data_IF_362967515503
#
_entry.id   IF_362967515503
#
_cell.length_a   1.000
_cell.length_b   1.000
_cell.length_c   1.000
_cell.angle_alpha   90.00
_cell.angle_beta   90.00
_cell.angle_gamma   90.00
#
_symmetry.space_group_name_H-M   'P 1'
#
loop_
_entity.id
_entity.type
_entity.pdbx_description
1 polymer ?
#
# COMPACT_ATOMS: atom_id res chain seq x y z
N UNK A 1 -5.93 23.07 -8.07
CA UNK A 1 -4.64 22.99 -8.88
C UNK A 1 -5.02 22.95 -10.49
N UNK A 2 -4.69 24.17 -11.10
CA UNK A 2 -4.79 23.99 -12.29
C UNK A 2 -4.17 23.05 -13.43
N UNK A 3 -4.39 21.64 -13.35
CA UNK A 3 -3.41 20.74 -13.87
C UNK A 3 -3.74 20.97 -15.63
N UNK A 4 -2.85 21.44 -16.16
CA UNK A 4 -3.19 20.88 -17.94
C UNK A 4 -2.87 19.47 -18.06
N UNK A 5 -3.74 19.53 -19.52
CA UNK A 5 -4.46 18.49 -19.93
C UNK A 5 -2.78 17.93 -20.46
N UNK A 6 -2.03 18.06 -20.83
CA UNK A 6 -0.55 17.82 -21.15
C UNK A 6 0.27 16.53 -19.87
N UNK A 7 -0.50 16.76 -18.70
CA UNK A 7 0.12 15.88 -17.03
C UNK A 7 -0.58 15.08 -16.71
N UNK A 8 -1.75 14.36 -17.56
CA UNK A 8 -2.48 13.58 -16.97
C UNK A 8 -2.93 12.52 -18.49
N UNK A 9 -2.58 11.29 -17.61
CA UNK A 9 -2.36 10.05 -18.51
C UNK A 9 -3.59 9.33 -18.17
N UNK A 10 -4.54 8.53 -18.54
CA UNK A 10 -5.79 7.96 -18.52
C UNK A 10 -5.26 6.07 -18.77
N UNK A 11 -5.57 5.35 -18.23
CA UNK A 11 -5.35 3.90 -18.53
C UNK A 11 -6.08 2.85 -17.53
N UNK A 12 -6.18 1.28 -18.72
CA UNK A 12 -6.79 0.57 -18.44
C UNK A 12 -6.21 -0.02 -16.20
N UNK A 13 -6.72 0.71 -15.44
CA UNK A 13 -6.27 1.14 -14.30
C UNK A 13 -4.51 1.11 -13.73
N UNK A 14 -4.58 0.92 -13.03
CA UNK A 14 -2.86 1.85 -12.23
C UNK A 14 -1.85 0.81 -12.71
N UNK A 15 -1.93 -0.45 -12.63
CA UNK A 15 -1.12 -1.38 -12.98
C UNK A 15 -0.12 -1.16 -14.44
N UNK A 16 -0.72 -0.33 -15.59
CA UNK A 16 -0.47 -0.04 -17.06
C UNK A 16 0.44 0.92 -16.65
N UNK A 17 -0.02 2.11 -15.74
CA UNK A 17 0.56 3.52 -15.16
C UNK A 17 2.06 2.91 -14.58
N UNK A 18 1.61 2.15 -13.55
CA UNK A 18 3.35 1.94 -12.81
C UNK A 18 4.11 1.60 -13.83
N UNK A 19 3.83 0.65 -14.62
CA UNK A 19 4.81 -0.71 -15.92
C UNK A 19 5.64 0.63 -16.50
N UNK A 20 4.12 1.74 -17.30
CA UNK A 20 5.13 2.96 -18.32
C UNK A 20 5.71 3.69 -17.18
N UNK A 21 5.97 3.95 -16.17
CA UNK A 21 6.45 4.82 -14.95
C UNK A 21 7.84 3.98 -14.86
N UNK A 22 7.88 3.33 -14.95
CA UNK A 22 9.47 2.27 -14.33
C UNK A 22 9.82 2.47 -16.00
N UNK A 23 9.46 2.02 -16.79
CA UNK A 23 9.71 2.23 -18.22
C UNK A 23 10.29 3.47 -18.67
N UNK A 24 10.12 4.14 -18.35
CA UNK A 24 10.19 5.65 -19.21
C UNK A 24 11.08 6.50 -18.14
N UNK A 25 11.17 6.02 -16.95
CA UNK A 25 12.04 6.58 -15.62
C UNK A 25 13.38 5.66 -15.57
N UNK A 26 13.31 4.33 -15.36
CA UNK A 26 14.69 3.62 -14.85
C UNK A 26 15.08 2.80 -16.46
N UNK A 27 16.14 3.03 -16.31
CA UNK A 27 17.38 2.54 -17.14
C UNK A 27 17.76 1.37 -16.39
N UNK A 28 18.38 0.34 -17.36
CA UNK A 28 19.22 -0.57 -16.61
C UNK A 28 20.40 -0.21 -15.62
N UNK A 29 20.92 -0.64 -14.59
CA UNK A 29 21.12 -0.01 -13.42
C UNK A 29 20.81 1.03 -12.46
N UNK A 30 19.73 1.76 -12.66
CA UNK A 30 19.76 2.49 -11.87
C UNK A 30 19.00 1.98 -10.65
N UNK A 31 19.09 2.95 -9.82
CA UNK A 31 18.70 3.14 -8.43
C UNK A 31 17.17 2.96 -7.79
N UNK A 32 16.53 2.04 -7.23
CA UNK A 32 14.97 2.39 -7.23
C UNK A 32 14.70 1.98 -5.90
N UNK A 33 14.43 3.10 -5.26
CA UNK A 33 14.33 2.83 -3.55
C UNK A 33 12.17 2.66 -3.67
N UNK A 34 12.28 1.51 -2.69
CA UNK A 34 11.21 1.41 -2.23
C UNK A 34 11.20 0.74 -0.34
N UNK A 35 10.21 0.42 -0.37
CA UNK A 35 9.91 0.44 1.74
C UNK A 35 9.24 -0.99 1.43
N UNK A 36 9.89 -2.16 1.90
CA UNK A 36 9.02 -3.15 2.54
C UNK A 36 8.14 -3.12 4.19
N UNK A 37 6.86 -3.53 4.48
CA UNK A 37 6.57 -4.41 3.42
C UNK A 37 5.60 -3.33 2.01
N UNK A 38 5.51 -3.66 0.50
CA UNK A 38 4.79 -3.07 0.16
C UNK A 38 4.61 -3.91 -1.36
N UNK A 39 3.56 -3.46 -2.54
CA UNK A 39 2.85 -4.03 -3.47
C UNK A 39 3.72 -3.77 -4.54
N UNK A 40 4.38 -4.98 -4.71
CA UNK A 40 4.64 -4.94 -6.24
C UNK A 40 5.99 -4.16 -6.74
N UNK A 41 6.77 -3.49 -5.61
CA UNK A 41 7.84 -2.38 -6.20
C UNK A 41 8.69 -2.93 -6.73
N UNK A 42 9.22 -4.48 -6.44
CA UNK A 42 10.07 -5.66 -6.68
C UNK A 42 10.00 -6.14 -8.13
N UNK A 43 8.90 -6.49 -8.61
CA UNK A 43 8.70 -6.85 -9.74
C UNK A 43 8.66 -5.64 -10.65
N UNK A 44 8.35 -4.42 -10.75
CA UNK A 44 8.55 -3.48 -11.80
C UNK A 44 9.74 -3.18 -11.76
N UNK A 45 10.68 -3.45 -10.77
CA UNK A 45 12.27 -2.97 -10.62
C UNK A 45 12.92 -3.88 -11.15
N UNK A 46 12.91 -5.51 -11.26
CA UNK A 46 12.93 -6.73 -11.87
C UNK A 46 13.01 -6.26 -12.95
N UNK A 47 11.80 -6.15 -13.69
CA UNK A 47 11.50 -5.71 -15.28
C UNK A 47 12.00 -4.63 -15.98
N UNK A 48 12.63 -3.90 -15.29
CA UNK A 48 13.33 -2.72 -16.00
C UNK A 48 15.11 -2.98 -15.32
N UNK A 49 15.25 -4.67 -15.26
CA UNK A 49 16.47 -4.32 -14.76
C UNK A 49 17.35 -3.53 -13.97
N UNK A 50 16.52 -2.80 -12.97
CA UNK A 50 17.11 -1.78 -12.08
C UNK A 50 17.84 -2.31 -10.86
N UNK A 51 18.48 -1.55 -9.80
CA UNK A 51 19.36 -1.94 -8.88
C UNK A 51 18.09 -1.75 -7.66
N UNK A 52 17.70 -2.75 -6.95
CA UNK A 52 17.14 -2.82 -5.97
C UNK A 52 17.56 -2.53 -4.26
N UNK A 53 16.89 -0.79 -4.17
CA UNK A 53 17.31 -0.50 -2.96
C UNK A 53 16.17 -0.84 -2.03
N UNK A 54 16.05 -1.76 -1.25
CA UNK A 54 14.90 -2.04 0.01
C UNK A 54 15.51 -1.40 0.92
N UNK A 55 13.77 -0.48 1.60
CA UNK A 55 14.10 -0.37 2.87
C UNK A 55 13.15 -0.93 3.84
N UNK A 56 13.30 -1.56 4.86
CA UNK A 56 12.94 -2.10 5.99
C UNK A 56 12.47 -0.83 6.79
N UNK A 57 10.85 -1.32 6.73
CA UNK A 57 10.10 -0.55 7.60
C UNK A 57 9.26 -1.32 9.11
N UNK A 58 8.90 -0.52 10.02
CA UNK A 58 8.73 -1.47 11.10
C UNK A 58 7.58 -0.72 11.74
N UNK A 59 7.04 -2.01 12.91
CA UNK A 59 5.69 -1.35 13.42
C UNK A 59 5.83 0.01 14.23
N UNK A 60 7.00 0.14 14.55
CA UNK A 60 6.91 1.30 15.56
C UNK A 60 6.18 2.80 14.65
N UNK A 61 6.92 2.84 13.57
CA UNK A 61 6.11 3.94 12.42
C UNK A 61 4.93 3.65 12.08
N UNK A 62 4.25 2.04 11.85
CA UNK A 62 2.97 1.63 11.55
C UNK A 62 3.25 1.51 9.96
N UNK A 63 4.65 1.12 10.00
CA UNK A 63 4.87 0.76 8.38
C UNK A 63 5.06 1.50 7.71
N UNK A 64 5.14 2.86 8.15
CA UNK A 64 5.54 3.79 6.91
C UNK A 64 7.10 4.56 7.10
N UNK A 65 7.59 4.68 5.95
CA UNK A 65 8.94 5.38 5.99
C UNK A 65 8.70 6.57 6.75
N UNK A 66 10.31 6.77 7.19
CA UNK A 66 10.67 8.41 7.74
C UNK A 66 11.77 9.34 6.47
N UNK A 67 11.68 10.02 6.71
CA UNK A 67 13.22 10.54 5.89
C UNK A 67 14.08 10.08 6.70
N UNK A 68 14.35 9.45 7.27
CA UNK A 68 15.89 9.32 8.26
C UNK A 68 16.33 7.95 7.60
N UNK A 69 14.93 7.12 7.30
CA UNK A 69 15.27 5.93 6.61
C UNK A 69 15.75 5.61 5.14
N UNK A 70 14.93 6.60 3.94
CA UNK A 70 15.56 6.86 2.59
C UNK A 70 16.80 7.54 2.83
N UNK A 71 17.28 8.46 4.10
CA UNK A 71 18.35 9.55 3.44
C UNK A 71 19.55 8.73 3.41
N UNK A 72 19.88 7.80 3.88
CA UNK A 72 21.18 6.79 2.91
C UNK A 72 20.82 6.10 1.93
N UNK A 73 19.96 6.85 0.81
CA UNK A 73 19.61 5.76 0.02
C UNK A 73 19.54 6.65 -1.03
N UNK A 74 19.27 7.94 -0.44
CA UNK A 74 18.71 9.19 -2.24
C UNK A 74 19.52 9.18 -2.90
N UNK A 75 21.50 9.15 -2.96
CA UNK A 75 21.91 9.51 -3.27
C UNK A 75 22.29 8.68 -4.62
N UNK A 76 22.23 9.24 -5.98
CA UNK A 76 22.54 8.05 -7.10
C UNK A 76 20.95 7.69 -7.38
N UNK A 77 20.16 8.04 -6.54
CA UNK A 77 18.97 6.61 -6.79
C UNK A 77 17.93 8.09 -8.08
N UNK A 78 17.13 7.03 -8.94
CA UNK A 78 16.30 7.46 -9.98
C UNK A 78 15.25 7.83 -9.75
N UNK A 79 14.52 6.59 -8.62
CA UNK A 79 12.82 6.48 -8.35
C UNK A 79 12.59 6.01 -7.57
N UNK A 80 11.99 6.89 -6.08
CA UNK A 80 11.48 6.09 -5.00
C UNK A 80 10.53 6.52 -4.81
N UNK A 81 9.59 4.93 -4.30
CA UNK A 81 8.47 4.24 -4.63
C UNK A 81 7.67 4.81 -3.52
N UNK A 82 6.75 4.85 -3.36
CA UNK A 82 5.91 5.68 -2.33
C UNK A 82 4.41 5.12 -2.13
N UNK A 83 3.61 4.29 -1.25
CA UNK A 83 2.01 4.49 -1.14
C UNK A 83 1.99 4.88 -0.18
N UNK A 84 0.22 5.55 0.13
CA UNK A 84 -0.33 6.50 0.88
C UNK A 84 -1.38 6.65 0.49
N UNK A 85 -2.49 6.52 1.26
CA UNK A 85 -2.54 5.19 1.68
C UNK A 85 -2.06 3.59 1.44
N UNK A 86 -1.47 3.18 2.37
CA UNK A 86 -0.19 1.93 2.14
C UNK A 86 -1.45 0.85 1.56
N UNK A 87 -0.89 -0.21 1.05
CA UNK A 87 -0.74 -2.06 0.95
C UNK A 87 0.53 -2.12 0.52
N UNK A 88 0.58 -3.01 2.11
CA UNK A 88 -0.42 -4.23 2.63
C UNK A 88 -0.94 -3.46 4.01
N UNK A 89 -0.60 -2.36 4.32
CA UNK A 89 -0.81 -2.08 5.92
C UNK A 89 -1.78 -1.27 6.29
N UNK A 90 -2.73 -0.62 5.39
CA UNK A 90 -3.87 0.28 5.65
C UNK A 90 -3.35 1.43 6.33
N UNK A 91 -2.23 1.56 6.51
CA UNK A 91 -1.43 2.99 7.14
C UNK A 91 -1.27 4.18 6.31
N UNK A 92 -0.80 5.34 7.00
CA UNK A 92 -0.64 6.51 5.99
C UNK A 92 0.34 7.23 6.49
N UNK A 93 1.02 7.94 5.82
CA UNK A 93 2.21 8.94 5.83
C UNK A 93 1.94 9.96 6.62
N UNK A 94 2.85 10.55 7.62
CA UNK A 94 2.61 11.46 8.60
C UNK A 94 2.95 12.66 7.79
N UNK A 95 2.16 13.70 8.30
CA UNK A 95 1.98 15.12 7.38
C UNK A 95 3.80 15.52 7.58
N UNK A 96 4.59 15.55 8.65
CA UNK A 96 5.69 16.13 8.79
C UNK A 96 6.76 15.02 8.00
N UNK A 97 6.74 13.94 8.76
CA UNK A 97 7.35 13.12 7.79
C UNK A 97 7.49 13.35 6.35
N UNK A 98 6.07 13.10 5.28
CA UNK A 98 6.17 13.91 3.84
C UNK A 98 6.76 14.70 3.92
N UNK A 99 6.77 15.79 4.21
CA UNK A 99 7.22 17.57 4.35
C UNK A 99 8.53 16.79 4.46
N UNK A 100 9.53 16.22 5.44
CA UNK A 100 11.00 16.67 4.92
C UNK A 100 11.36 15.08 3.95
N UNK A 101 10.39 14.60 3.61
CA UNK A 101 10.58 13.41 2.43
C UNK A 101 10.88 14.22 0.98
N UNK A 102 9.65 15.03 1.06
CA UNK A 102 9.76 16.38 -0.21
C UNK A 102 10.97 17.01 -0.31
N UNK A 103 11.46 18.07 0.91
CA UNK A 103 12.54 19.01 1.06
C UNK A 103 13.81 18.13 0.57
N UNK A 104 13.86 16.93 1.09
CA UNK A 104 15.30 15.47 0.91
C UNK A 104 15.21 15.40 -0.50
N UNK A 105 13.90 15.17 -1.54
CA UNK A 105 14.19 14.96 -2.77
C UNK A 105 14.37 16.09 -3.47
N UNK A 106 14.05 17.20 -2.55
CA UNK A 106 14.37 18.88 -3.57
C UNK A 106 15.64 19.24 -3.62
N UNK A 107 16.30 19.18 -2.45
CA UNK A 107 17.62 19.38 -1.89
C UNK A 107 18.46 18.47 -2.70
N UNK A 108 17.78 16.87 -3.07
CA UNK A 108 18.83 15.74 -3.61
C UNK A 108 18.84 16.58 -5.21
N UNK A 109 17.81 16.83 -5.73
CA UNK A 109 17.55 17.20 -7.38
C UNK A 109 18.21 18.59 -6.93
N UNK A 110 18.34 19.51 -6.76
CA UNK A 110 19.41 20.62 -6.61
C UNK A 110 20.59 20.67 -6.91
N UNK A 111 20.91 19.69 -5.96
CA UNK A 111 22.52 19.17 -5.39
C UNK A 111 23.08 18.80 -7.14
N UNK A 112 21.98 18.03 -7.97
CA UNK A 112 22.64 17.13 -8.64
C UNK A 112 23.00 17.79 -10.07
N UNK A 113 24.06 17.48 -10.76
CA UNK A 113 24.92 18.67 -12.08
C UNK A 113 23.96 18.62 -13.02
N UNK A 114 24.14 19.79 -13.85
CA UNK A 114 23.02 19.51 -14.88
C UNK A 114 23.67 18.70 -16.04
N UNK A 115 22.00 18.09 -16.53
CA UNK A 115 22.00 17.14 -17.61
C UNK A 115 22.06 15.70 -16.64
N UNK A 116 22.27 15.59 -15.02
CA UNK A 116 21.98 14.78 -14.67
C UNK A 116 20.79 14.35 -14.21
N UNK A 117 20.50 12.41 -14.43
CA UNK A 117 19.03 12.10 -14.24
C UNK A 117 18.27 12.82 -12.95
N UNK A 118 17.07 13.36 -12.52
CA UNK A 118 16.61 13.61 -11.73
C UNK A 118 15.99 11.98 -10.75
N UNK A 119 16.04 12.72 -9.48
CA UNK A 119 15.03 11.75 -8.33
C UNK A 119 13.57 11.97 -8.85
N UNK A 120 12.85 11.15 -8.98
CA UNK A 120 11.61 11.09 -8.95
C UNK A 120 10.88 10.68 -8.17
N UNK A 121 9.96 11.02 -7.56
CA UNK A 121 8.61 10.28 -6.73
C UNK A 121 7.52 9.61 -7.33
N UNK A 122 7.38 8.23 -7.30
CA UNK A 122 5.79 7.86 -7.72
C UNK A 122 5.08 7.43 -6.21
N UNK A 123 4.29 8.29 -6.15
CA UNK A 123 3.15 8.55 -5.18
C UNK A 123 1.98 7.63 -5.67
N UNK A 124 1.61 6.32 -5.25
CA UNK A 124 0.48 5.68 -5.04
C UNK A 124 -0.62 6.12 -4.08
N UNK A 125 -1.87 6.89 -4.51
CA UNK A 125 -3.07 7.00 -3.73
C UNK A 125 -3.91 6.82 -4.08
N UNK A 126 -3.91 5.15 -4.82
CA UNK A 126 -5.28 4.45 -4.91
C UNK A 126 -6.06 4.73 -4.02
N UNK A 127 -5.95 5.00 -2.89
CA UNK A 127 -6.66 4.27 -1.43
C UNK A 127 -6.99 6.03 -0.85
N UNK A 128 -6.23 6.62 -1.58
CA UNK A 128 -6.53 8.11 -0.54
C UNK A 128 -8.02 8.83 -0.36
N UNK A 129 -8.74 8.62 -0.83
CA UNK A 129 -10.55 8.46 -0.52
C UNK A 129 -11.12 7.71 1.00
N UNK A 130 -9.89 6.37 0.97
CA UNK A 130 -10.68 5.92 2.36
C UNK A 130 -9.86 5.95 3.39
N UNK A 131 -9.86 6.95 3.80
CA UNK A 131 -9.17 7.31 4.86
C UNK A 131 -10.52 7.35 6.96
N UNK A 132 -9.77 7.31 7.61
CA UNK A 132 -11.63 6.53 8.90
C UNK A 132 -10.05 7.53 10.19
N UNK A 133 -11.64 8.22 11.30
CA UNK A 133 -11.22 8.55 12.34
C UNK A 133 -10.77 10.24 11.82
N UNK A 134 -9.48 10.45 12.62
CA UNK A 134 -9.49 11.82 12.43
C UNK A 134 -7.81 11.63 11.38
N UNK A 135 -7.80 10.38 10.50
CA UNK A 135 -6.97 10.11 9.86
C UNK A 135 -6.90 11.45 7.93
N UNK A 136 -6.07 12.07 8.10
CA UNK A 136 -5.85 13.08 6.90
C UNK A 136 -4.95 12.76 5.88
N UNK A 137 -4.94 12.35 4.62
CA UNK A 137 -4.08 11.83 3.44
C UNK A 137 -3.86 13.45 3.36
N UNK A 138 -2.44 13.21 2.94
CA UNK A 138 -1.31 14.35 2.36
C UNK A 138 -1.11 13.83 1.16
N UNK A 139 -0.84 14.74 0.32
CA UNK A 139 0.32 14.43 -1.02
C UNK A 139 1.28 15.48 -0.99
N UNK A 140 2.52 15.21 -2.04
CA UNK A 140 3.76 15.63 -1.67
C UNK A 140 3.29 17.15 -2.46
N UNK A 141 2.98 17.10 -3.63
CA UNK A 141 2.64 18.51 -4.43
C UNK A 141 1.74 19.80 -3.36
N UNK A 142 0.85 19.38 -2.71
CA UNK A 142 0.06 20.36 -1.79
C UNK A 142 0.96 21.02 -0.71
N UNK A 143 1.63 20.04 -0.36
CA UNK A 143 3.01 20.08 0.80
C UNK A 143 4.24 21.06 0.36
N UNK A 144 4.14 20.84 -0.54
CA UNK A 144 5.79 21.39 -1.19
C UNK A 144 5.47 21.67 -2.86
N UNK A 145 5.02 22.78 -3.09
CA UNK A 145 4.35 22.62 -4.76
C UNK A 145 5.56 22.47 -5.97
N UNK A 146 6.70 22.36 -5.95
CA UNK A 146 7.80 22.53 -6.58
C UNK A 146 8.03 20.58 -6.46
N UNK A 147 7.84 19.70 -6.03
CA UNK A 147 7.51 18.79 -5.89
C UNK A 147 7.07 18.21 -7.24
N UNK A 148 5.96 18.84 -8.24
CA UNK A 148 5.14 19.16 -9.35
C UNK A 148 6.41 19.01 -10.30
N UNK A 149 7.36 19.23 -10.08
CA UNK A 149 8.48 18.50 -11.33
C UNK A 149 9.02 17.00 -10.99
N UNK A 150 8.89 16.73 -10.10
CA UNK A 150 9.61 15.39 -9.56
C UNK A 150 8.29 13.74 -9.16
N UNK A 151 6.79 14.49 -8.72
CA UNK A 151 6.27 13.65 -8.79
C UNK A 151 5.10 13.26 -9.60
N UNK A 152 4.73 11.47 -9.68
CA UNK A 152 4.09 11.07 -10.67
C UNK A 152 3.11 10.39 -9.29
N UNK A 153 2.14 11.16 -9.50
CA UNK A 153 0.67 10.12 -9.47
C UNK A 153 0.06 8.77 -9.49
N UNK A 154 -0.26 7.91 -8.98
CA UNK A 154 -0.89 6.78 -9.69
C UNK A 154 -2.32 6.99 -9.10
N UNK A 155 -3.29 6.81 -9.14
CA UNK A 155 -4.70 6.71 -9.00
C UNK A 155 -5.60 6.33 -9.78
N UNK A 156 -6.89 5.70 -9.14
CA UNK A 156 -8.11 5.50 -10.01
C UNK A 156 -9.14 4.72 -9.27
N UNK A 157 -10.09 4.28 -9.69
CA UNK A 157 -11.71 4.40 -9.47
C UNK A 157 -11.47 2.46 -8.95
N UNK A 158 -10.31 1.80 -8.68
CA UNK A 158 -10.49 0.83 -8.82
C UNK A 158 -10.99 0.23 -7.54
N UNK A 159 -10.42 0.97 -6.49
CA UNK A 159 -10.25 0.73 -4.74
C UNK A 159 -11.16 1.97 -4.01
N UNK A 160 -11.16 2.93 -4.34
CA UNK A 160 -11.92 3.99 -3.98
C UNK A 160 -13.42 3.88 -4.51
N UNK A 161 -13.51 3.31 -5.26
CA UNK A 161 -15.07 3.72 -5.88
C UNK A 161 -15.79 1.84 -5.89
N UNK A 162 -14.80 0.56 -5.53
CA UNK A 162 -14.61 -0.81 -5.53
C UNK A 162 -14.98 -1.28 -7.16
N UNK A 163 -14.22 -0.60 -7.78
CA UNK A 163 -14.83 -0.93 -9.31
C UNK A 163 -13.31 -1.30 -10.14
N UNK A 164 -13.14 -2.89 -9.37
CA UNK A 164 -12.05 -3.14 -10.12
C UNK A 164 -12.25 -3.69 -10.95
N UNK A 165 -12.70 -4.34 -11.81
CA UNK A 165 -13.51 -4.65 -12.82
C UNK A 165 -13.63 -3.73 -14.42
N UNK A 166 -13.69 -1.89 -13.41
CA UNK A 166 -13.98 -1.58 -14.65
C UNK A 166 -12.81 -0.62 -15.37
N UNK A 167 -11.72 -0.58 -14.93
CA UNK A 167 -10.39 -0.99 -15.49
C UNK A 167 -9.90 0.72 -15.43
N UNK A 168 -10.46 1.46 -14.89
CA UNK A 168 -10.01 3.16 -15.44
C UNK A 168 -9.22 3.80 -13.99
N UNK A 169 -7.91 4.11 -14.42
CA UNK A 169 -6.95 4.60 -13.65
C UNK A 169 -6.47 6.10 -14.07
N UNK A 170 -5.58 6.76 -13.64
CA UNK A 170 -4.97 7.84 -13.99
C UNK A 170 -3.25 8.03 -13.85
N UNK A 171 -2.76 8.62 -14.59
CA UNK A 171 -1.18 9.27 -13.75
C UNK A 171 -1.36 10.57 -13.85
N UNK A 172 -0.77 11.19 -12.72
CA UNK A 172 -0.64 12.44 -12.97
C UNK A 172 1.07 13.13 -12.72
N UNK A 173 1.54 13.71 -13.56
CA UNK A 173 2.69 14.10 -13.28
C UNK A 173 3.84 15.35 -14.28
N UNK A 174 4.85 15.32 -14.71
CA UNK A 174 5.58 16.09 -15.22
C UNK A 174 5.39 15.49 -16.89
N UNK A 175 5.16 16.88 -17.51
CA UNK A 175 4.65 16.84 -18.83
C UNK A 175 5.65 15.65 -19.83
N UNK A 176 7.04 16.05 -19.47
CA UNK A 176 7.81 15.00 -20.63
C UNK A 176 7.63 14.12 -19.92
N UNK A 177 7.85 13.74 -18.59
CA UNK A 177 6.98 11.70 -18.37
C UNK A 177 5.94 11.05 -18.62
N UNK A 178 4.95 11.68 -18.14
CA UNK A 178 3.47 12.13 -18.92
C UNK A 178 3.39 11.40 -20.27
N UNK A 179 3.73 12.23 -21.03
CA UNK A 179 4.45 12.37 -22.52
C UNK A 179 5.12 10.63 -23.23
N UNK A 180 6.26 10.60 -22.57
CA UNK A 180 6.86 9.27 -22.62
C UNK A 180 5.69 8.48 -22.05
N UNK A 181 4.89 7.88 -21.33
CA UNK A 181 4.00 7.09 -21.36
C UNK A 181 3.35 6.48 -21.88
N UNK A 182 2.52 7.58 -22.17
CA UNK A 182 1.44 7.78 -22.86
C UNK A 182 2.32 7.28 -24.46
N UNK A 183 3.04 7.60 -24.89
CA UNK A 183 3.49 6.80 -26.24
C UNK A 183 3.97 5.06 -25.70
N UNK A 184 4.32 5.00 -25.07
CA UNK A 184 4.68 3.65 -24.41
C UNK A 184 3.39 2.71 -24.45
N UNK A 185 2.37 3.05 -23.52
CA UNK A 185 0.75 2.82 -23.01
C UNK A 185 -0.18 2.87 -24.85
N UNK A 186 0.31 3.30 -25.38
CA UNK A 186 -0.62 3.57 -27.08
C UNK A 186 0.26 2.46 -27.90
N UNK A 187 1.45 1.89 -27.39
CA UNK A 187 2.29 0.91 -28.48
C UNK A 187 1.57 -0.43 -27.90
N UNK A 188 1.40 -0.61 -26.64
CA UNK A 188 0.96 -1.89 -25.94
C UNK A 188 -0.95 -1.88 -25.74
N UNK A 189 -1.46 -0.93 -26.13
CA UNK A 189 -2.81 -0.72 -26.46
C UNK A 189 -3.62 -0.77 -25.10
N UNK A 190 -2.68 -0.48 -23.66
CA UNK A 190 -3.27 -0.07 -22.42
C UNK A 190 -4.13 0.76 -22.20
N UNK A 191 -5.40 0.64 -22.89
CA UNK A 191 -6.36 2.26 -22.91
C UNK A 191 -7.46 1.72 -22.15
N UNK A 192 -7.77 2.62 -21.28
CA UNK A 192 -9.25 2.53 -20.97
C UNK A 192 -10.11 2.16 -21.29
N UNK A 193 -10.99 1.35 -21.50
CA UNK A 193 -12.19 1.25 -22.75
C UNK A 193 -12.90 2.85 -22.15
N UNK A 194 -13.32 2.99 -23.31
CA UNK A 194 -14.06 4.48 -23.59
C UNK A 194 -15.48 4.37 -22.92
N UNK A 195 -16.34 3.52 -23.02
CA UNK A 195 -17.36 3.48 -22.06
C UNK A 195 -17.62 4.05 -20.71
N UNK A 196 -16.49 3.07 -20.00
CA UNK A 196 -16.06 3.19 -18.69
C UNK A 196 -15.47 4.75 -18.69
N UNK A 197 -14.54 4.89 -19.29
CA UNK A 197 -14.02 6.44 -18.99
C UNK A 197 -15.03 7.33 -18.81
N UNK A 198 -16.31 7.27 -19.79
CA UNK A 198 -17.25 8.15 -20.03
C UNK A 198 -18.00 8.03 -18.96
N UNK A 199 -18.92 7.00 -18.55
CA UNK A 199 -18.76 6.63 -17.13
C UNK A 199 -18.82 7.17 -15.79
N UNK A 200 -17.32 7.04 -15.54
CA UNK A 200 -16.67 7.05 -14.69
C UNK A 200 -16.22 8.82 -14.42
N UNK A 201 -16.10 9.76 -15.64
CA UNK A 201 -16.20 11.30 -16.06
C UNK A 201 -17.52 11.72 -15.18
N UNK A 202 -18.45 11.14 -15.86
CA UNK A 202 -19.86 11.68 -15.62
C UNK A 202 -20.42 11.59 -14.06
N UNK A 203 -19.56 10.13 -13.64
CA UNK A 203 -19.75 9.75 -11.97
C UNK A 203 -19.16 10.83 -11.04
N UNK A 204 -17.96 11.20 -11.16
CA UNK A 204 -17.12 11.46 -10.91
C UNK A 204 -17.32 13.49 -10.63
N UNK A 205 -18.24 14.02 -11.48
CA UNK A 205 -18.79 15.24 -12.26
C UNK A 205 -19.78 15.56 -11.21
N UNK A 206 -20.24 14.23 -10.80
CA UNK A 206 -21.86 14.40 -9.55
C UNK A 206 -21.27 14.14 -8.63
N UNK A 207 -20.81 15.63 -7.62
CA UNK A 207 -20.60 15.53 -6.73
C UNK A 207 -21.55 14.76 -5.70
N UNK A 208 -22.92 14.69 -5.65
CA UNK A 208 -24.17 14.36 -4.64
C UNK A 208 -24.17 13.16 -5.08
N UNK A 209 -23.79 12.32 -5.96
CA UNK A 209 -23.83 10.88 -6.19
C UNK A 209 -22.42 10.33 -5.53
N UNK A 210 -21.10 11.00 -6.06
CA UNK A 210 -19.80 10.77 -5.57
C UNK A 210 -19.90 10.31 -3.65
N UNK A 211 -20.43 11.77 -3.58
CA UNK A 211 -20.15 11.86 -1.89
C UNK A 211 -20.79 10.64 -1.34
N UNK A 212 -22.44 10.46 -1.51
CA UNK A 212 -23.35 10.22 -1.29
C UNK A 212 -22.80 8.35 -1.45
N UNK A 213 -22.29 7.96 -2.14
CA UNK A 213 -21.71 6.95 -2.58
C UNK A 213 -20.15 6.34 -1.11
N UNK A 214 -19.33 7.41 -1.46
CA UNK A 214 -17.75 7.49 -0.54
C UNK A 214 -18.48 7.68 0.71
N UNK A 215 -19.52 8.28 1.51
CA UNK A 215 -19.82 8.28 2.43
C UNK A 215 -20.42 6.85 3.00
N UNK A 216 -21.77 6.45 2.17
CA UNK A 216 -22.34 4.51 2.69
C UNK A 216 -20.91 3.85 2.41
N UNK A 217 -19.67 3.67 1.31
CA UNK A 217 -18.90 2.75 1.04
C UNK A 217 -17.88 2.95 2.48
N UNK A 218 -16.90 3.75 2.62
CA UNK A 218 -16.79 4.12 4.35
C UNK A 218 -17.06 3.75 5.43
N UNK A 219 -18.71 4.32 5.77
CA UNK A 219 -19.16 3.72 6.67
C UNK A 219 -18.89 2.08 7.44
N UNK A 220 -19.21 1.27 5.69
CA UNK A 220 -19.49 -0.02 5.79
C UNK A 220 -18.10 -0.43 5.94
N UNK A 221 -16.34 -0.20 4.99
CA UNK A 221 -15.53 -0.81 5.45
C UNK A 221 -14.90 -0.15 7.21
N UNK A 222 -15.49 1.29 7.56
CA UNK A 222 -14.86 1.21 8.82
C UNK A 222 -15.60 0.75 9.99
N UNK A 223 -16.93 0.37 9.79
CA UNK A 223 -17.69 -0.72 10.66
C UNK A 223 -16.69 -1.97 10.73
N UNK A 224 -15.96 -2.65 10.15
CA UNK A 224 -15.50 -4.25 9.45
C UNK A 224 -14.51 -4.04 10.17
N UNK A 225 -13.43 -2.99 10.01
CA UNK A 225 -11.86 -2.50 10.33
C UNK A 225 -12.47 -2.13 11.75
N UNK A 226 -13.10 -1.68 12.40
CA UNK A 226 -13.24 -1.23 13.77
C UNK A 226 -13.53 -2.66 14.40
N UNK A 227 -14.42 -3.45 14.15
CA UNK A 227 -15.09 -4.59 14.50
C UNK A 227 -14.00 -5.78 14.68
N UNK A 228 -12.90 -5.91 13.45
CA UNK A 228 -11.94 -6.90 13.67
C UNK A 228 -10.95 -6.32 14.79
N UNK A 229 -10.72 -4.91 14.47
CA UNK A 229 -9.78 -3.99 15.86
C UNK A 229 -9.86 -4.59 17.19
N UNK A 230 -11.16 -4.50 17.58
CA UNK A 230 -11.66 -4.40 18.75
C UNK A 230 -11.57 -6.20 19.33
N UNK A 231 -11.49 -6.81 18.26
CA UNK A 231 -11.44 -8.42 18.49
C UNK A 231 -10.03 -8.24 19.04
N UNK A 232 -9.25 -8.23 17.91
CA UNK A 232 -7.80 -8.41 18.29
C UNK A 232 -7.39 -8.00 19.71
N UNK A 233 -7.68 -6.41 20.04
CA UNK A 233 -7.60 -6.35 21.01
C UNK A 233 -8.23 -7.01 22.31
N UNK A 234 -9.15 -7.37 21.93
CA UNK A 234 -9.97 -8.30 23.45
C UNK A 234 -9.29 -9.75 23.28
N UNK A 235 -8.52 -10.34 22.40
CA UNK A 235 -7.72 -11.33 21.97
C UNK A 235 -6.32 -11.48 22.80
N UNK A 236 -5.53 -10.01 22.32
CA UNK A 236 -4.70 -10.11 23.27
C UNK A 236 -4.57 -9.65 24.83
N UNK A 237 -5.97 -8.64 25.06
CA UNK A 237 -6.06 -9.01 26.46
C UNK A 237 -6.39 -10.32 27.69
N UNK A 238 -7.08 -11.14 26.45
CA UNK A 238 -6.99 -12.76 27.00
C UNK A 238 -5.78 -13.55 27.19
N UNK A 239 -4.28 -12.61 26.55
CA UNK A 239 -3.29 -13.28 26.84
C UNK A 239 -2.45 -14.06 25.88
N UNK A 240 -3.54 -13.99 24.58
CA UNK A 240 -3.00 -14.51 23.09
C UNK A 240 -1.50 -13.96 22.98
N UNK A 241 -0.95 -14.39 21.57
CA UNK A 241 0.28 -13.68 21.31
C UNK A 241 0.02 -12.98 20.00
N UNK A 242 -0.80 -12.25 19.82
CA UNK A 242 -1.52 -11.69 18.86
C UNK A 242 -1.48 -9.62 19.28
N UNK A 243 -1.58 -8.83 18.12
CA UNK A 243 -1.76 -7.79 17.98
C UNK A 243 -1.52 -7.34 16.82
N UNK A 244 -2.01 -5.69 16.68
CA UNK A 244 -2.81 -4.92 16.00
C UNK A 244 -2.57 -3.72 15.60
N UNK A 245 -2.42 -3.25 14.50
CA UNK A 245 -2.44 -1.75 14.37
C UNK A 245 -3.86 -0.94 13.96
N UNK A 246 -4.19 0.18 14.81
CA UNK A 246 -5.67 0.17 14.57
C UNK A 246 -5.40 0.82 13.09
N UNK A 247 -6.78 1.18 12.56
CA UNK A 247 -7.46 1.68 11.47
C UNK A 247 -7.15 2.80 11.15
N UNK A 248 -6.83 2.97 10.16
CA UNK A 248 -6.12 4.66 9.53
C UNK A 248 -6.83 4.49 7.90
N UNK A 249 -6.56 3.63 7.30
CA UNK A 249 -7.17 3.71 5.98
C UNK A 249 -7.17 2.57 4.79
N UNK A 250 -7.43 2.93 3.64
CA UNK A 250 -7.75 1.48 2.56
C UNK A 250 -8.54 0.80 3.49
N UNK A 251 -8.52 -0.67 2.65
CA UNK A 251 -8.97 -1.82 2.91
C UNK A 251 -8.46 -3.39 3.84
N UNK A 252 -7.43 -3.05 4.68
CA UNK A 252 -7.01 -3.01 5.07
C UNK A 252 -6.64 -3.32 6.64
N UNK A 253 -6.04 -3.93 7.24
CA UNK A 253 -5.47 -4.20 8.41
C UNK A 253 -4.12 -4.73 8.84
N UNK A 254 -3.37 -4.63 9.80
CA UNK A 254 -2.35 -4.77 10.00
C UNK A 254 -2.15 -5.74 11.19
N UNK A 255 -2.07 -7.46 11.30
CA UNK A 255 -2.39 -7.82 12.23
C UNK A 255 -0.94 -8.81 12.61
N UNK A 256 -0.80 -8.38 14.27
CA UNK A 256 0.59 -9.49 14.50
C UNK A 256 -0.22 -10.58 14.66
N UNK A 257 0.24 -12.18 14.98
CA UNK A 257 0.27 -13.34 15.00
C UNK A 257 1.46 -13.96 15.61
N UNK A 258 2.16 -13.97 16.45
CA UNK A 258 2.98 -14.88 17.26
C UNK A 258 3.41 -15.66 17.60
N UNK A 259 3.09 -16.72 16.52
CA UNK A 259 2.79 -18.13 17.52
C UNK A 259 4.40 -19.20 17.07
N UNK A 260 5.33 -18.83 16.62
CA UNK A 260 6.40 -19.05 16.72
C UNK A 260 6.92 -19.99 17.59
N UNK A 261 7.30 -21.03 17.83
CA UNK A 261 7.77 -21.67 19.13
C UNK A 261 6.47 -22.53 19.95
N UNK A 262 4.93 -21.79 19.88
CA UNK A 262 4.35 -22.41 20.40
C UNK A 262 3.42 -24.02 19.78
N UNK A 263 2.83 -24.82 20.14
CA UNK A 263 2.76 -26.33 20.72
C UNK A 263 1.49 -26.46 19.97
N UNK A 264 1.53 -27.17 18.93
CA UNK A 264 -0.07 -27.66 18.35
C UNK A 264 -0.18 -29.09 17.93
N UNK A 265 -1.10 -30.17 18.64
CA UNK A 265 -1.05 -31.45 19.01
C UNK A 265 0.52 -32.29 18.87
N UNK A 266 1.25 -31.41 19.70
CA UNK A 266 2.76 -32.06 20.36
C UNK A 266 3.91 -31.34 19.27
N UNK A 267 3.51 -30.73 17.95
CA UNK A 267 4.39 -30.54 16.99
C UNK A 267 4.63 -28.45 17.76
N UNK A 268 5.93 -28.41 17.33
CA UNK A 268 6.30 -26.66 17.78
C UNK A 268 5.86 -25.82 16.26
N UNK A 269 4.76 -24.78 15.99
CA UNK A 269 5.12 -23.78 15.24
C UNK A 269 6.56 -23.36 14.95
N UNK A 270 7.23 -23.81 14.05
CA UNK A 270 8.97 -23.16 13.72
C UNK A 270 8.67 -21.78 12.79
N UNK A 271 8.10 -22.13 11.89
CA UNK A 271 8.17 -21.04 10.49
C UNK A 271 6.73 -20.41 10.53
N UNK A 272 6.84 -18.91 9.62
CA UNK A 272 5.60 -18.58 9.79
C UNK A 272 4.39 -18.97 8.57
N UNK A 273 5.36 -19.93 7.62
CA UNK A 273 4.51 -21.48 6.64
C UNK A 273 3.58 -21.86 7.40
N UNK A 274 4.29 -22.47 8.83
CA UNK A 274 3.52 -23.34 9.67
C UNK A 274 2.37 -22.63 10.28
N UNK A 275 2.81 -21.61 10.63
CA UNK A 275 1.75 -20.57 11.32
C UNK A 275 0.51 -20.03 10.42
N UNK A 276 0.66 -19.83 9.01
CA UNK A 276 -0.34 -19.87 8.24
C UNK A 276 -1.23 -21.23 7.68
N UNK A 277 -0.66 -21.74 8.06
CA UNK A 277 -0.97 -23.36 7.63
C UNK A 277 -1.75 -23.60 8.94
N UNK A 278 -2.04 -23.48 10.02
CA UNK A 278 -2.31 -23.83 11.25
C UNK A 278 -3.16 -22.96 10.43
N UNK A 279 -3.88 -21.58 11.00
CA UNK A 279 -4.57 -20.45 10.78
C UNK A 279 -5.87 -20.71 9.84
N UNK A 280 -5.41 -21.45 8.33
CA UNK A 280 -5.98 -22.12 7.62
C UNK A 280 -6.94 -23.15 7.56
N UNK A 281 -5.99 -23.96 8.28
CA UNK A 281 -6.68 -25.54 8.63
C UNK A 281 -7.77 -25.41 9.99
N UNK A 282 -6.70 -24.18 10.74
CA UNK A 282 -7.55 -24.97 12.26
C UNK A 282 -8.68 -23.36 12.41
N UNK A 283 -8.51 -22.56 12.47
CA UNK A 283 -8.96 -21.18 12.58
C UNK A 283 -10.02 -20.92 11.22
N UNK A 284 -9.83 -21.18 9.97
CA UNK A 284 -10.34 -21.15 8.44
C UNK A 284 -9.86 -19.60 8.22
N UNK A 285 -9.06 -19.32 8.63
CA UNK A 285 -8.35 -17.52 8.56
C UNK A 285 -7.39 -17.74 7.65
N UNK A 286 -7.80 -17.19 5.93
CA UNK A 286 -7.00 -17.12 5.07
C UNK A 286 -6.19 -15.37 4.95
N UNK A 287 -5.01 -15.42 5.59
CA UNK A 287 -4.64 -13.99 5.53
C UNK A 287 -3.41 -14.41 4.79
N UNK A 288 -2.85 -12.97 4.84
CA UNK A 288 -1.56 -12.61 3.70
C UNK A 288 -0.26 -12.25 4.74
N UNK A 289 0.76 -13.34 5.16
CA UNK A 289 2.13 -13.08 5.59
C UNK A 289 2.43 -11.57 4.81
N UNK A 290 3.30 -11.20 6.13
CA UNK A 290 4.49 -9.59 5.26
C UNK A 290 5.11 -10.13 4.43
N UNK A 291 5.92 -11.22 4.66
CA UNK A 291 7.11 -11.79 3.20
C UNK A 291 6.44 -12.04 1.97
N UNK A 292 5.14 -12.27 2.11
CA UNK A 292 4.43 -12.23 0.49
C UNK A 292 4.79 -10.69 -0.07
N UNK A 293 4.99 -9.57 1.15
CA UNK A 293 5.02 -8.21 0.34
C UNK A 293 6.69 -7.89 0.78
N UNK A 294 7.58 -8.81 0.50
CA UNK A 294 8.68 -8.40 0.39
C UNK A 294 9.24 -8.11 2.17
N UNK A 295 9.00 -8.11 3.28
CA UNK A 295 9.55 -8.28 4.57
C UNK A 295 10.12 -9.62 4.56
N UNK A 296 10.93 -9.61 6.17
CA UNK A 296 11.65 -10.94 6.14
C UNK A 296 10.27 -11.83 6.34
N UNK A 297 10.95 -13.55 5.80
CA UNK A 297 10.18 -14.53 5.81
C UNK A 297 10.04 -14.50 7.91
N UNK A 298 10.30 -14.34 8.84
CA UNK A 298 10.37 -14.74 10.07
C UNK A 298 9.20 -13.59 10.57
N UNK A 299 9.08 -12.88 10.20
CA UNK A 299 7.96 -11.34 9.99
C UNK A 299 6.44 -12.25 10.80
N UNK A 300 6.07 -11.84 11.91
CA UNK A 300 4.76 -12.47 12.66
C UNK A 300 3.70 -11.46 12.29
N UNK A 301 4.06 -10.65 11.08
CA UNK A 301 2.66 -9.76 10.83
C UNK A 301 2.56 -10.16 9.29
N UNK A 302 0.96 -10.24 9.51
CA UNK A 302 0.09 -9.85 8.23
C UNK A 302 -0.88 -9.15 7.90
N UNK A 303 -1.36 -9.39 6.68
CA UNK A 303 -2.85 -8.34 6.02
C UNK A 303 -4.01 -9.05 6.02
N UNK A 304 -4.78 -8.20 6.83
CA UNK A 304 -6.35 -8.68 6.26
C UNK A 304 -7.22 -8.08 5.05
N UNK A 305 -7.67 -8.59 4.42
CA UNK A 305 -8.43 -7.60 3.66
C UNK A 305 -9.76 -7.65 3.80
N UNK A 306 -10.92 -6.45 4.39
CA UNK A 306 -12.37 -6.65 4.38
C UNK A 306 -13.25 -5.90 3.33
N UNK A 307 -12.53 -5.84 2.19
CA UNK A 307 -13.35 -5.54 0.84
C UNK A 307 -14.46 -6.33 0.25
N UNK A 308 -14.49 -7.66 0.59
CA UNK A 308 -15.07 -8.99 0.23
C UNK A 308 -15.67 -9.48 1.29
N UNK A 309 -15.46 -9.61 2.52
CA UNK A 309 -15.89 -10.23 3.46
C UNK A 309 -17.42 -9.90 4.35
N UNK A 310 -18.33 -10.37 4.78
CA UNK A 310 -20.01 -10.09 5.35
C UNK A 310 -19.68 -9.45 6.20
N UNK A 311 -20.15 -8.90 7.19
CA UNK A 311 -20.04 -8.78 8.53
C UNK A 311 -20.22 -9.67 8.86
N UNK A 312 -20.92 -10.27 8.69
CA UNK A 312 -21.79 -11.55 9.78
C UNK A 312 -20.86 -13.07 9.80
N UNK A 313 -19.93 -13.01 8.66
CA UNK A 313 -18.92 -13.94 8.69
C UNK A 313 -17.87 -13.43 9.67
N UNK A 314 -17.63 -12.67 10.12
CA UNK A 314 -16.63 -11.81 11.02
C UNK A 314 -17.06 -12.51 12.50
N UNK A 315 -17.99 -12.65 13.09
CA UNK A 315 -18.55 -12.98 13.83
C UNK A 315 -17.99 -14.61 14.61
N UNK A 316 -18.63 -15.28 13.45
CA UNK A 316 -18.18 -16.71 13.07
C UNK A 316 -16.68 -16.99 12.97
N UNK A 317 -15.45 -16.37 12.05
CA UNK A 317 -14.73 -15.89 12.13
C UNK A 317 -13.80 -16.20 13.78
N UNK A 318 -13.94 -15.23 14.08
CA UNK A 318 -13.42 -14.77 15.60
C UNK A 318 -13.68 -15.78 16.92
N UNK A 319 -14.57 -16.16 16.44
CA UNK A 319 -15.01 -17.80 17.38
C UNK A 319 -14.29 -18.83 17.38
N UNK A 320 -14.04 -19.36 15.74
CA UNK A 320 -12.84 -20.49 15.29
C UNK A 320 -11.31 -19.76 15.17
N UNK A 321 -11.19 -18.71 15.24
CA UNK A 321 -10.17 -18.15 15.60
C UNK A 321 -9.10 -18.19 16.98
N UNK A 322 -10.61 -17.58 18.12
CA UNK A 322 -10.26 -18.28 19.82
C UNK A 322 -10.12 -19.62 20.13
N UNK A 323 -11.05 -20.50 19.59
CA UNK A 323 -11.50 -21.71 19.82
C UNK A 323 -10.07 -22.41 19.06
N UNK A 324 -9.41 -21.80 17.72
CA UNK A 324 -8.08 -22.13 17.43
C UNK A 324 -6.80 -22.19 18.69
N UNK A 325 -6.58 -20.63 18.66
CA UNK A 325 -5.64 -20.31 19.80
C UNK A 325 -5.77 -20.71 20.91
N UNK A 326 -6.56 -21.35 21.50
CA UNK A 326 -7.03 -22.17 22.98
C UNK A 326 -6.64 -23.20 22.85
N UNK A 327 -6.31 -23.85 22.20
CA UNK A 327 -5.60 -25.81 21.69
C UNK A 327 -4.21 -25.13 21.73
N UNK A 328 -3.59 -24.29 21.48
CA UNK A 328 -1.95 -23.98 21.15
C UNK A 328 -1.81 -24.06 23.17
N UNK A 329 -0.34 -24.36 23.14
CA UNK A 329 0.53 -24.91 24.21
C UNK A 329 1.58 -24.04 23.93
N UNK A 330 2.02 -22.88 25.22
CA UNK A 330 2.98 -22.33 25.34
C UNK A 330 4.17 -22.83 25.08
N UNK A 331 5.30 -22.35 24.80
CA UNK A 331 6.95 -22.96 24.49
C UNK A 331 7.17 -23.18 26.29
N UNK A 332 7.37 -24.14 26.40
CA UNK A 332 8.12 -24.69 27.28
C UNK A 332 9.24 -23.89 27.67
N UNK A 333 9.32 -22.83 28.35
CA UNK A 333 10.79 -22.11 28.70
C UNK A 333 11.21 -22.95 29.58
N UNK A 334 12.68 -23.54 28.69
CA UNK A 334 13.59 -24.27 29.14
C UNK A 334 14.22 -23.47 30.52
N UNK A 335 13.90 -24.25 31.78
CA UNK A 335 14.55 -23.80 33.22
C UNK A 335 15.89 -23.66 33.06
#
# INVERSE_FOLDING_TARGET
MNTKLTRILISSGGRPLIYALFKTIVDKGDKVIYTVPSWNNNHYAHMNDGEHCVVEVTPENNFMPTAADLAPHIKDATLICLCSPQNPTGTTLDKAELEQICDMILLENAGRAAGAKKLYLMYDQMYWTLTYGDTVHHNPVSLRPEMKAYTIFVDGISKALAATGVRVGWAMGPAQVIAKMKALLSHIGAWAPMAEQYATAQFLSNETAFDGFLEGFKLQLEERLNFIYREFIRLKEKGYPVDIIAPQAAIYLTLKIDLKGWHFNGQPLQTQSEVSEFLLNEAHLAIVPFSCFGADASSPWYRVSVGTCKFEDLTEMFGELEAALSRLQQPHLQS
#
